data_IF_283335631047
#
_entry.id   IF_283335631047
#
_cell.length_a   1.000
_cell.length_b   1.000
_cell.length_c   1.000
_cell.angle_alpha   90.00
_cell.angle_beta   90.00
_cell.angle_gamma   90.00
#
_symmetry.space_group_name_H-M   'P 1'
#
loop_
_entity.id
_entity.type
_entity.pdbx_description
1 polymer ?
#
# COMPACT_ATOMS: atom_id res chain seq x y z
N UNK A 1 -9.42 31.27 3.17
CA UNK A 1 -9.33 30.34 3.37
C UNK A 1 -8.16 29.60 2.99
N UNK A 2 -7.27 29.78 3.90
CA UNK A 2 -5.63 29.51 4.07
C UNK A 2 -5.35 28.13 4.03
N UNK A 3 -4.75 28.16 2.90
CA UNK A 3 -4.68 26.95 1.99
C UNK A 3 -3.63 25.84 3.30
N UNK A 4 -4.13 24.98 3.33
CA UNK A 4 -3.79 23.97 4.77
C UNK A 4 -2.98 22.64 4.02
N UNK A 5 -2.29 23.19 2.85
CA UNK A 5 -1.05 21.81 2.00
C UNK A 5 0.06 22.68 1.82
N UNK A 6 0.59 22.18 2.89
CA UNK A 6 2.01 22.33 3.29
C UNK A 6 2.48 20.85 4.07
N UNK A 7 2.21 19.77 3.59
CA UNK A 7 2.46 18.57 4.13
C UNK A 7 2.63 17.61 3.26
N UNK A 8 2.31 16.20 3.28
CA UNK A 8 2.62 15.22 2.33
C UNK A 8 2.18 15.18 0.89
N UNK A 9 0.74 16.50 0.80
CA UNK A 9 -0.06 16.79 -0.26
C UNK A 9 0.80 18.06 -1.14
N UNK A 10 1.95 18.59 -0.66
CA UNK A 10 2.68 19.46 -1.60
C UNK A 10 3.68 19.35 -2.74
N UNK A 11 3.06 19.91 -3.98
CA UNK A 11 3.47 19.87 -5.23
C UNK A 11 2.39 18.77 -6.03
N UNK A 12 1.35 18.44 -5.85
CA UNK A 12 0.32 17.38 -6.13
C UNK A 12 -0.52 17.93 -7.40
N UNK A 13 -0.63 17.38 -8.74
CA UNK A 13 -1.70 17.71 -9.64
C UNK A 13 -2.47 16.75 -9.76
N UNK A 14 -3.32 16.73 -10.81
CA UNK A 14 -4.44 15.76 -11.03
C UNK A 14 -4.05 14.47 -11.58
N UNK A 15 -2.78 13.85 -11.99
CA UNK A 15 -2.58 12.70 -12.20
C UNK A 15 -1.65 12.31 -10.96
N UNK A 16 -1.39 12.80 -10.00
CA UNK A 16 -0.96 12.08 -8.89
C UNK A 16 -1.77 11.53 -8.08
N UNK A 17 -1.18 10.45 -7.44
CA UNK A 17 -1.67 9.21 -7.00
C UNK A 17 -1.39 9.03 -5.42
N UNK A 18 -2.29 9.00 -4.66
CA UNK A 18 -2.40 8.96 -2.98
C UNK A 18 -2.43 7.12 -2.57
N UNK A 19 -1.82 6.20 -2.10
CA UNK A 19 -1.79 4.92 -1.50
C UNK A 19 -1.66 5.29 -0.13
N UNK A 20 -2.42 5.19 0.50
CA UNK A 20 -2.88 5.61 2.00
C UNK A 20 -3.19 4.56 2.93
N UNK A 21 -1.92 4.11 4.09
CA UNK A 21 -1.77 2.45 5.19
C UNK A 21 -3.35 3.74 5.94
N UNK A 22 -4.73 3.15 6.10
CA UNK A 22 -5.51 3.53 7.15
C UNK A 22 -6.73 2.50 6.78
N UNK A 23 -7.57 2.54 7.84
CA UNK A 23 -9.21 1.99 7.78
C UNK A 23 -9.87 2.96 7.56
N UNK A 24 -10.21 3.77 7.31
CA UNK A 24 -10.68 5.19 7.23
C UNK A 24 -11.11 4.66 5.74
N UNK A 25 -12.14 5.74 5.12
CA UNK A 25 -12.83 6.02 4.32
C UNK A 25 -12.22 6.55 3.22
N UNK A 26 -12.02 6.13 1.81
CA UNK A 26 -11.28 7.11 0.80
C UNK A 26 -11.89 8.89 0.71
N UNK A 27 -13.07 8.78 0.77
CA UNK A 27 -13.38 9.94 1.03
C UNK A 27 -13.35 10.85 2.06
N UNK A 28 -12.98 10.35 3.36
CA UNK A 28 -12.56 11.25 4.37
C UNK A 28 -11.20 11.40 4.38
N UNK A 29 -10.35 10.29 3.77
CA UNK A 29 -9.00 10.47 3.98
C UNK A 29 -9.16 11.21 2.56
N UNK A 30 -9.46 11.40 1.18
CA UNK A 30 -8.98 12.86 0.41
C UNK A 30 -9.26 13.75 1.19
N UNK A 31 -10.65 14.31 2.04
CA UNK A 31 -11.59 15.51 2.73
C UNK A 31 -9.51 15.49 3.80
N UNK A 32 -8.78 15.04 4.30
CA UNK A 32 -7.90 15.35 5.25
C UNK A 32 -6.76 15.56 4.54
N UNK A 33 -6.82 14.95 2.92
CA UNK A 33 -5.47 15.49 2.47
C UNK A 33 -5.82 16.67 0.91
N UNK A 34 -6.94 17.30 1.50
CA UNK A 34 -7.11 17.99 0.47
C UNK A 34 -7.33 17.85 -0.99
N UNK A 35 -7.82 16.99 -1.41
CA UNK A 35 -7.46 16.38 -2.81
C UNK A 35 -8.33 15.44 -3.16
N UNK A 36 -8.69 15.07 -4.70
CA UNK A 36 -10.06 14.83 -5.00
C UNK A 36 -9.97 13.13 -4.29
N UNK A 37 -11.42 12.82 -4.78
CA UNK A 37 -10.89 11.14 -3.47
C UNK A 37 -10.89 10.58 -5.10
N UNK A 38 -10.79 10.60 -6.26
CA UNK A 38 -10.41 9.51 -7.17
C UNK A 38 -9.24 9.98 -7.54
N UNK A 39 -8.14 10.44 -6.65
CA UNK A 39 -6.68 10.12 -6.69
C UNK A 39 -6.25 9.08 -5.33
N UNK A 40 -7.16 8.71 -4.63
CA UNK A 40 -6.82 8.32 -3.05
C UNK A 40 -7.69 7.35 -3.01
N UNK A 41 -6.28 6.03 -3.01
CA UNK A 41 -6.22 4.54 -2.56
C UNK A 41 -6.19 4.29 -1.02
N UNK A 42 -7.18 3.69 -0.59
CA UNK A 42 -6.50 2.93 0.89
C UNK A 42 -6.89 1.86 1.33
N UNK A 43 -5.70 1.12 2.19
CA UNK A 43 -5.76 -0.17 2.70
C UNK A 43 -5.27 -0.29 3.73
N UNK A 44 -5.73 -1.07 4.71
CA UNK A 44 -5.13 -1.64 5.99
C UNK A 44 -4.22 -2.75 6.08
N UNK A 45 -2.84 -1.96 5.82
CA UNK A 45 -1.63 -2.35 5.54
C UNK A 45 -0.90 -3.02 7.07
N UNK A 46 -1.16 -1.85 7.87
CA UNK A 46 -0.59 -2.90 9.19
C UNK A 46 -2.09 -4.24 9.71
N UNK A 47 -2.85 -4.12 9.37
CA UNK A 47 -3.68 -5.27 9.65
C UNK A 47 -3.42 -6.12 8.84
N UNK A 48 -3.23 -6.35 7.50
CA UNK A 48 -2.67 -7.25 6.74
C UNK A 48 -1.23 -8.01 7.54
N UNK A 49 -0.06 -6.63 7.55
CA UNK A 49 1.11 -7.52 8.19
C UNK A 49 0.95 -7.92 9.25
N UNK A 50 0.06 -7.73 10.75
CA UNK A 50 -0.31 -8.48 11.53
C UNK A 50 -0.95 -10.13 11.32
N UNK A 51 -1.77 -10.54 10.29
CA UNK A 51 -2.35 -11.48 10.25
C UNK A 51 -1.85 -11.73 9.15
N UNK A 52 -0.75 -11.51 8.91
CA UNK A 52 0.41 -12.76 7.37
C UNK A 52 1.99 -12.68 8.28
N UNK A 53 2.44 -11.31 9.00
CA UNK A 53 3.71 -12.00 9.18
C UNK A 53 3.93 -12.18 10.56
N UNK A 54 2.57 -11.33 11.48
CA UNK A 54 2.20 -11.34 13.14
C UNK A 54 2.99 -10.54 13.00
N UNK A 55 3.55 -9.39 12.87
CA UNK A 55 4.00 -8.07 13.45
C UNK A 55 3.50 -6.81 12.49
N UNK A 56 3.35 -5.76 12.83
CA UNK A 56 2.67 -4.40 12.47
C UNK A 56 3.84 -3.43 11.26
N UNK A 57 4.41 -4.51 10.39
CA UNK A 57 5.57 -4.29 9.50
C UNK A 57 4.65 -3.80 8.26
N UNK A 58 3.87 -2.73 7.78
CA UNK A 58 3.37 -2.33 6.51
C UNK A 58 4.20 -1.90 5.21
N UNK A 59 5.29 -2.63 5.30
CA UNK A 59 6.13 -2.20 4.14
C UNK A 59 5.67 -2.87 2.57
N UNK A 60 5.24 -4.36 2.96
CA UNK A 60 4.92 -5.27 1.63
C UNK A 60 3.93 -5.49 1.60
N UNK A 61 3.05 -5.23 2.42
CA UNK A 61 1.02 -4.89 1.89
C UNK A 61 1.72 -3.25 0.67
N UNK A 62 2.41 -2.41 1.69
CA UNK A 62 2.34 -1.13 0.65
C UNK A 62 2.55 -1.25 -0.47
N UNK A 63 3.97 -2.53 -0.96
CA UNK A 63 3.86 -2.39 -1.92
C UNK A 63 3.11 -3.38 -3.19
N UNK A 64 2.14 -4.29 -1.97
CA UNK A 64 1.22 -4.97 -3.13
C UNK A 64 0.23 -3.78 -3.42
N UNK A 65 0.18 -3.55 -2.53
CA UNK A 65 -1.49 -1.64 -2.68
C UNK A 65 -0.77 -0.84 -3.59
N UNK A 66 0.32 -0.43 -4.26
CA UNK A 66 1.38 0.45 -4.90
C UNK A 66 0.59 -0.85 -6.63
N UNK A 67 1.14 -1.86 -6.61
CA UNK A 67 0.68 -2.84 -7.60
C UNK A 67 -0.67 -2.72 -7.63
N UNK A 68 -1.38 -2.59 -7.36
CA UNK A 68 -3.27 -3.02 -7.35
C UNK A 68 -3.30 -1.20 -7.86
N UNK A 69 -2.53 -0.13 -8.03
CA UNK A 69 -2.69 1.11 -8.70
C UNK A 69 -2.31 0.86 -9.98
N UNK A 70 -0.83 0.59 -9.88
CA UNK A 70 -0.33 0.80 -11.28
C UNK A 70 0.47 -0.56 -11.90
N UNK A 71 0.41 -1.26 -12.70
CA UNK A 71 0.98 -2.41 -13.20
C UNK A 71 2.16 -2.62 -14.03
N UNK A 72 3.06 -1.59 -13.16
CA UNK A 72 4.63 -1.42 -13.23
C UNK A 72 4.83 -3.14 -13.36
N UNK A 73 4.74 -3.70 -12.32
CA UNK A 73 4.94 -4.76 -11.78
C UNK A 73 3.96 -5.86 -12.01
N UNK A 74 4.04 -7.10 -11.88
CA UNK A 74 3.18 -8.03 -11.67
C UNK A 74 3.10 -8.50 -10.27
N UNK A 75 2.16 -8.81 -9.99
CA UNK A 75 2.97 -9.74 -8.12
C UNK A 75 3.68 -10.68 -8.95
N UNK A 76 3.68 -11.93 -9.60
CA UNK A 76 4.13 -13.18 -9.41
C UNK A 76 5.93 -12.53 -10.21
N UNK A 77 6.02 -11.36 -11.11
CA UNK A 77 7.33 -10.98 -10.95
C UNK A 77 7.98 -10.82 -9.36
N UNK A 78 7.42 -9.73 -8.60
CA UNK A 78 7.41 -9.71 -7.21
C UNK A 78 7.78 -10.12 -6.43
N UNK A 79 6.74 -11.71 -6.38
CA UNK A 79 7.33 -12.81 -5.68
C UNK A 79 8.59 -13.57 -5.70
N UNK A 80 8.90 -13.77 -7.04
CA UNK A 80 10.28 -13.90 -7.93
C UNK A 80 11.44 -13.50 -7.32
N UNK A 81 11.36 -11.86 -7.07
CA UNK A 81 12.55 -11.20 -6.66
C UNK A 81 12.60 -11.25 -4.87
N UNK A 82 11.78 -10.94 -4.57
CA UNK A 82 11.00 -11.47 -3.17
C UNK A 82 11.92 -12.51 -2.81
N UNK A 83 11.74 -13.98 -3.29
CA UNK A 83 12.08 -15.33 -3.15
C UNK A 83 14.25 -15.12 -3.19
N UNK A 84 13.89 -14.06 -4.41
CA UNK A 84 15.93 -14.49 -4.60
C UNK A 84 16.42 -13.44 -3.67
N UNK A 85 15.84 -12.52 -3.10
CA UNK A 85 16.87 -11.53 -2.83
C UNK A 85 16.68 -11.72 -0.74
N UNK A 86 15.26 -12.70 -0.23
CA UNK A 86 15.10 -12.48 1.08
C UNK A 86 15.02 -14.13 1.36
N UNK A 87 15.03 -14.96 0.34
CA UNK A 87 15.65 -16.91 0.81
C UNK A 87 16.38 -16.84 1.27
N UNK A 88 17.61 -16.38 1.30
CA UNK A 88 18.84 -16.39 1.90
C UNK A 88 18.98 -15.79 3.14
N UNK A 89 18.19 -14.70 3.70
CA UNK A 89 17.92 -13.80 4.81
C UNK A 89 16.97 -14.25 6.27
N UNK A 90 16.03 -14.56 5.16
CA UNK A 90 14.81 -14.44 6.04
C UNK A 90 13.91 -16.40 5.99
N UNK A 91 13.21 -16.62 6.97
CA UNK A 91 12.94 -17.87 7.20
C UNK A 91 11.65 -18.23 6.12
N UNK A 92 11.60 -19.10 5.50
CA UNK A 92 10.45 -19.63 4.88
C UNK A 92 8.81 -19.14 5.07
N UNK A 93 8.81 -19.38 6.21
CA UNK A 93 7.52 -18.62 6.70
C UNK A 93 7.46 -17.17 6.89
N UNK A 94 8.63 -16.18 7.21
CA UNK A 94 8.55 -14.93 6.99
C UNK A 94 8.51 -14.73 5.20
N UNK A 95 8.81 -15.16 4.52
CA UNK A 95 9.04 -14.71 3.07
C UNK A 95 7.58 -15.62 2.68
N UNK A 96 6.28 -16.70 2.84
CA UNK A 96 5.33 -16.49 2.64
C UNK A 96 4.53 -15.57 3.52
N UNK A 97 4.72 -15.15 4.54
CA UNK A 97 4.08 -14.34 5.09
C UNK A 97 3.88 -13.07 4.32
N UNK A 98 5.05 -12.34 4.07
CA UNK A 98 5.21 -11.20 2.95
C UNK A 98 4.49 -11.18 2.07
N UNK A 99 4.71 -12.09 1.18
CA UNK A 99 4.14 -12.95 -0.01
C UNK A 99 2.47 -12.33 0.07
N UNK A 100 2.06 -13.86 1.20
CA UNK A 100 0.96 -13.05 1.29
C UNK A 100 0.35 -11.88 1.87
N UNK A 101 0.74 -10.93 2.18
CA UNK A 101 0.83 -9.72 2.54
C UNK A 101 0.63 -9.02 1.43
N UNK A 102 1.34 -9.07 0.18
CA UNK A 102 1.30 -8.33 -0.94
C UNK A 102 0.23 -8.84 -1.50
N UNK A 103 0.12 -10.42 -1.90
CA UNK A 103 -1.37 -10.11 -2.44
C UNK A 103 -2.86 -10.04 -1.94
N UNK A 104 -2.72 -9.79 -0.67
CA UNK A 104 -3.94 -9.24 0.39
C UNK A 104 -3.98 -8.01 0.16
N UNK A 105 -2.70 -7.03 0.08
CA UNK A 105 -2.97 -5.77 0.10
C UNK A 105 -3.19 -5.21 -1.62
N UNK A 106 -2.89 -5.86 -2.42
CA UNK A 106 -3.43 -6.04 -3.75
C UNK A 106 -5.16 -6.05 -4.05
N UNK A 107 -5.67 -6.94 -3.37
CA UNK A 107 -6.94 -7.53 -3.21
C UNK A 107 -7.87 -6.61 -2.71
N UNK A 108 -7.08 -6.33 -1.42
CA UNK A 108 -8.42 -5.83 -0.46
C UNK A 108 -7.91 -4.03 -0.55
N UNK A 109 -6.83 -3.38 -0.98
CA UNK A 109 -6.80 -1.88 -1.65
C UNK A 109 -8.32 -1.61 -2.48
N UNK A 110 -8.43 -0.09 -1.59
CA UNK A 110 -10.14 0.40 -1.80
C UNK A 110 -9.83 1.83 -2.64
N UNK A 111 -10.42 1.47 -3.73
CA UNK A 111 -10.75 3.49 -4.41
C UNK A 111 -11.79 4.00 -4.56
N UNK A 112 -12.10 4.82 -4.56
CA UNK A 112 -13.08 6.04 -5.11
C UNK A 112 -13.69 5.15 -6.31
#
# INVERSE_FOLDING_TARGET
MDSSAAGCSAGVDRETVFVVNTTESVEHTAGKLGVDATQVHTVDATGIALETIGRPIPNMPMIGALLGVNEMLTVDELKDALVEQLGSKFSRAVIDGNLAAVERANKELVSA
#
